data_IF_329370361290
#
_entry.id   IF_329370361290
#
_cell.length_a   1.000
_cell.length_b   1.000
_cell.length_c   1.000
_cell.angle_alpha   90.00
_cell.angle_beta   90.00
_cell.angle_gamma   90.00
#
_symmetry.space_group_name_H-M   'P 1'
#
loop_
_entity.id
_entity.type
_entity.pdbx_description
1 polymer ?
#
# COMPACT_ATOMS: atom_id res chain seq x y z
N UNK A 1 21.52 -7.16 -4.43
CA UNK A 1 20.06 -7.66 -4.19
C UNK A 1 19.82 -6.87 -3.01
N UNK A 2 18.39 -6.04 -2.89
CA UNK A 2 18.45 -5.08 -1.51
C UNK A 2 17.75 -5.83 -0.76
N UNK A 3 18.03 -6.02 0.53
CA UNK A 3 17.83 -6.66 1.13
C UNK A 3 16.37 -5.73 2.56
N UNK A 4 15.84 -6.58 3.44
CA UNK A 4 14.95 -5.65 4.15
C UNK A 4 15.71 -4.80 5.40
N UNK A 5 16.89 -5.18 5.37
CA UNK A 5 17.69 -4.19 6.31
C UNK A 5 19.00 -3.57 5.63
N UNK A 6 18.78 -3.81 4.23
CA UNK A 6 19.36 -2.56 3.85
C UNK A 6 18.28 -1.40 3.66
N UNK A 7 17.01 -1.66 3.54
CA UNK A 7 15.91 0.10 3.20
C UNK A 7 16.00 0.45 4.14
N UNK A 8 15.69 1.04 4.02
CA UNK A 8 15.54 2.81 5.46
C UNK A 8 14.49 2.97 6.09
N UNK A 9 14.93 2.56 7.73
CA UNK A 9 14.10 2.51 8.39
C UNK A 9 13.99 3.86 9.45
N UNK A 10 14.47 4.74 9.02
CA UNK A 10 15.44 6.08 9.77
C UNK A 10 13.99 6.95 9.65
N UNK A 11 13.62 7.28 8.42
CA UNK A 11 12.95 8.22 7.71
C UNK A 11 11.38 7.77 7.97
N UNK A 12 10.55 8.02 8.37
CA UNK A 12 9.41 8.04 8.89
C UNK A 12 8.41 9.11 8.21
N UNK A 13 8.37 9.09 6.59
CA UNK A 13 7.74 9.83 5.64
C UNK A 13 6.23 9.43 5.19
N UNK A 14 5.85 8.07 5.13
CA UNK A 14 4.57 7.34 4.60
C UNK A 14 3.63 7.67 5.66
N UNK A 15 2.42 8.07 5.12
CA UNK A 15 0.94 8.34 6.47
C UNK A 15 0.46 6.84 6.65
N UNK A 16 0.58 6.72 8.00
CA UNK A 16 0.07 5.06 8.42
C UNK A 16 -1.18 5.23 8.35
N UNK A 17 -2.73 6.53 8.02
CA UNK A 17 -3.57 6.12 7.62
C UNK A 17 -3.82 5.76 5.93
N UNK A 18 -2.82 6.47 5.41
CA UNK A 18 -2.72 5.99 3.83
C UNK A 18 -2.17 4.34 3.63
N UNK A 19 -1.22 3.84 4.09
CA UNK A 19 -0.47 2.47 4.39
C UNK A 19 -1.98 2.01 4.95
N UNK A 20 -2.79 2.26 5.86
CA UNK A 20 -3.85 1.32 6.20
C UNK A 20 -4.94 1.11 5.33
N UNK A 21 -4.92 1.72 4.18
CA UNK A 21 -6.19 1.83 3.16
C UNK A 21 -5.69 1.11 2.42
N UNK A 22 -4.35 1.28 1.78
CA UNK A 22 -3.64 0.03 1.31
C UNK A 22 -3.80 -0.91 1.27
N UNK A 23 -3.73 -1.01 2.69
CA UNK A 23 -3.72 -2.52 3.49
C UNK A 23 -5.21 -3.29 3.56
N UNK A 24 -6.11 -2.25 2.44
CA UNK A 24 -7.82 -2.83 2.75
C UNK A 24 -8.30 -2.67 3.92
N UNK A 25 -7.78 -1.59 4.83
CA UNK A 25 -9.05 -1.05 5.63
C UNK A 25 -9.14 -1.83 6.83
N UNK A 26 -8.06 -2.67 7.72
CA UNK A 26 -8.31 -3.72 8.52
C UNK A 26 -9.13 -2.83 9.62
N UNK A 27 -10.11 -3.30 10.53
CA UNK A 27 -10.19 -2.73 11.83
C UNK A 27 -8.87 -2.47 12.78
N UNK A 28 -9.44 -1.48 13.14
CA UNK A 28 -8.85 -0.59 14.20
C UNK A 28 -8.19 -1.59 15.02
N UNK A 29 -8.47 -2.42 15.68
CA UNK A 29 -7.63 -3.62 17.17
C UNK A 29 -6.71 -4.38 15.93
N UNK A 30 -7.14 -4.71 14.89
CA UNK A 30 -6.03 -5.73 13.70
C UNK A 30 -5.46 -4.41 13.53
N UNK A 31 -5.32 -3.50 12.86
CA UNK A 31 -4.47 -2.52 12.26
C UNK A 31 -3.30 -2.46 13.80
N UNK A 32 -4.01 -1.89 15.11
CA UNK A 32 -2.99 -1.43 16.09
C UNK A 32 -1.75 -3.04 16.71
N UNK A 33 -2.68 -4.23 16.42
CA UNK A 33 -2.19 -5.27 16.50
C UNK A 33 -0.70 -5.64 15.37
N UNK A 34 -1.15 -5.24 13.76
CA UNK A 34 0.17 -5.50 12.82
C UNK A 34 0.97 -4.14 13.11
N UNK A 35 0.43 -2.78 13.51
CA UNK A 35 1.79 -1.71 13.82
C UNK A 35 2.41 -2.31 14.73
N UNK A 36 1.84 -2.49 16.06
CA UNK A 36 2.57 -3.07 17.15
C UNK A 36 4.09 -3.80 16.65
N UNK A 37 3.49 -5.20 15.86
CA UNK A 37 4.30 -5.91 15.94
C UNK A 37 5.39 -5.85 14.31
N UNK A 38 5.33 -4.72 13.86
CA UNK A 38 6.34 -3.67 12.90
C UNK A 38 7.43 -2.37 13.82
N UNK A 39 7.09 -2.70 14.98
CA UNK A 39 7.58 -1.56 15.69
C UNK A 39 6.78 0.25 15.32
N UNK A 40 5.97 0.00 14.86
CA UNK A 40 5.31 1.37 14.69
C UNK A 40 4.31 1.73 15.25
N UNK A 41 3.75 1.54 17.05
CA UNK A 41 3.03 1.71 17.92
C UNK A 41 2.64 2.85 18.08
N UNK A 42 1.54 3.22 17.69
CA UNK A 42 0.95 5.10 17.78
C UNK A 42 1.84 5.75 16.45
N UNK A 43 2.77 5.24 15.43
CA UNK A 43 3.75 6.66 14.84
C UNK A 43 2.02 6.70 13.70
N UNK A 44 2.21 8.00 13.06
CA UNK A 44 1.57 8.94 12.59
C UNK A 44 2.04 8.30 10.92
N UNK A 45 3.75 8.52 10.59
CA UNK A 45 4.08 8.62 9.93
C UNK A 45 4.69 7.08 10.24
N UNK A 46 5.17 6.22 8.90
CA UNK A 46 6.02 5.12 8.52
C UNK A 46 7.03 5.13 7.62
N UNK A 47 8.22 4.12 8.13
CA UNK A 47 9.15 4.00 7.02
C UNK A 47 9.11 3.15 5.97
N UNK A 48 10.00 2.97 4.87
CA UNK A 48 9.70 2.30 3.74
C UNK A 48 9.19 0.59 4.59
N UNK A 49 10.49 0.72 5.41
CA UNK A 49 10.73 -1.15 5.71
C UNK A 49 9.42 -1.56 6.53
N UNK A 50 8.88 -0.80 7.62
CA UNK A 50 7.65 -0.89 8.16
C UNK A 50 6.56 -1.18 7.66
N UNK A 51 6.59 -0.45 5.86
CA UNK A 51 5.22 -0.57 5.46
C UNK A 51 5.51 -1.91 4.58
N UNK A 52 6.79 -2.20 4.17
CA UNK A 52 7.51 -3.82 3.88
C UNK A 52 6.22 -4.90 4.66
N UNK A 53 6.82 -4.74 5.61
CA UNK A 53 6.61 -5.33 7.40
C UNK A 53 5.09 -5.60 7.02
N UNK A 54 4.24 -4.61 7.16
CA UNK A 54 3.17 -4.90 7.08
C UNK A 54 1.90 -5.38 5.96
N UNK A 55 3.04 -5.20 4.37
CA UNK A 55 2.60 -6.07 3.58
C UNK A 55 2.26 -7.64 3.56
N UNK A 56 3.76 -7.86 4.46
CA UNK A 56 4.04 -9.49 4.40
C UNK A 56 2.94 -9.53 5.76
N UNK A 57 2.68 -8.73 6.60
CA UNK A 57 1.89 -9.41 7.56
C UNK A 57 0.15 -9.38 7.32
N UNK A 58 -0.04 -8.55 6.34
CA UNK A 58 -1.39 -8.87 5.91
C UNK A 58 -1.51 -9.94 4.34
N UNK A 59 -0.26 -10.28 3.86
CA UNK A 59 -0.34 -11.62 2.79
C UNK A 59 -0.15 -12.59 3.40
N UNK A 60 1.01 -12.90 4.55
CA UNK A 60 0.65 -14.25 5.23
C UNK A 60 0.06 -13.81 7.04
N UNK A 61 -0.92 -14.35 6.75
CA UNK A 61 -1.57 -14.26 8.22
C UNK A 61 -0.40 -14.36 9.35
N UNK A 62 -1.19 -14.00 10.22
CA UNK A 62 -0.19 -13.89 11.71
C UNK A 62 -0.05 -15.66 12.63
N UNK A 63 -0.66 -15.90 11.81
CA UNK A 63 -0.56 -17.33 12.36
C UNK A 63 0.86 -18.00 11.84
N UNK A 64 1.39 -17.93 10.60
CA UNK A 64 2.32 -18.29 9.93
C UNK A 64 3.46 -17.37 10.38
N UNK A 65 3.02 -16.00 10.71
CA UNK A 65 4.75 -15.00 11.36
C UNK A 65 4.54 -15.24 12.73
N UNK A 66 5.38 -15.96 13.31
CA UNK A 66 4.99 -16.28 14.53
C UNK A 66 6.72 -15.33 15.02
N UNK A 67 7.50 -14.82 14.28
CA UNK A 67 8.74 -15.14 14.97
C UNK A 67 9.56 -12.99 14.19
N UNK A 68 9.98 -12.39 14.43
CA UNK A 68 10.29 -11.24 13.69
C UNK A 68 11.21 -11.43 12.56
N UNK A 69 11.59 -12.85 12.53
CA UNK A 69 12.74 -13.68 11.70
C UNK A 69 11.83 -13.56 10.06
N UNK A 70 10.59 -14.49 10.60
CA UNK A 70 9.68 -14.90 9.31
C UNK A 70 9.20 -13.66 8.59
N UNK A 71 9.24 -12.68 9.12
CA UNK A 71 8.93 -11.19 8.53
C UNK A 71 9.41 -10.86 7.85
N UNK A 72 10.90 -10.92 7.94
CA UNK A 72 11.94 -10.67 7.56
C UNK A 72 11.97 -11.47 6.16
N UNK A 73 12.27 -12.85 6.30
CA UNK A 73 12.33 -14.01 5.18
C UNK A 73 11.33 -13.58 4.44
N UNK A 74 10.27 -13.34 4.72
CA UNK A 74 8.80 -13.27 3.83
C UNK A 74 8.97 -11.85 3.25
N UNK A 75 9.55 -10.51 4.12
CA UNK A 75 9.89 -9.65 3.16
C UNK A 75 10.70 -9.95 1.73
N UNK A 76 11.98 -10.32 2.37
CA UNK A 76 13.08 -10.53 1.21
C UNK A 76 12.60 -11.32 -0.34
N UNK A 77 11.24 -12.55 -0.16
CA UNK A 77 10.42 -13.10 -0.58
C UNK A 77 9.57 -11.70 -2.02
N UNK A 78 8.87 -11.03 -0.54
CA UNK A 78 7.79 -9.89 -1.68
C UNK A 78 8.93 -8.99 -2.31
N UNK A 79 10.80 -8.83 -1.83
CA UNK A 79 11.26 -7.91 -2.43
C UNK A 79 11.74 -8.21 -3.79
N UNK A 80 12.14 -9.93 -3.49
CA UNK A 80 12.19 -10.27 -4.82
C UNK A 80 10.93 -10.83 -5.98
N UNK A 81 10.19 -10.83 -5.63
CA UNK A 81 8.58 -11.26 -6.09
C UNK A 81 8.33 -9.59 -6.68
N UNK A 82 8.74 -8.37 -6.08
CA UNK A 82 8.11 -7.28 -7.13
C UNK A 82 9.81 -6.56 -6.65
N UNK A 83 9.90 -6.72 -7.70
CA UNK A 83 11.39 -5.67 -8.40
C UNK A 83 10.65 -4.47 -8.18
N UNK A 84 11.74 -3.11 -7.40
CA UNK A 84 11.73 -1.81 -7.35
C UNK A 84 10.61 -1.80 -6.08
N UNK A 85 9.97 -2.28 -5.42
CA UNK A 85 8.60 -1.98 -4.45
C UNK A 85 9.48 -0.92 -3.45
N UNK A 86 10.46 -0.86 -3.47
CA UNK A 86 10.80 0.25 -2.75
C UNK A 86 10.87 1.82 -2.96
N UNK A 87 10.68 1.60 -3.95
CA UNK A 87 10.91 2.58 -5.31
C UNK A 87 9.26 3.04 -5.56
N UNK A 88 8.34 1.97 -6.04
CA UNK A 88 6.73 2.18 -6.11
C UNK A 88 6.16 2.32 -4.53
N UNK A 89 6.68 1.88 -3.28
CA UNK A 89 6.26 2.63 -2.08
C UNK A 89 6.88 4.12 -1.60
N UNK A 90 8.04 4.49 -2.29
CA UNK A 90 8.03 5.72 -2.24
C UNK A 90 7.07 6.78 -3.05
N UNK A 91 7.05 6.18 -4.04
CA UNK A 91 6.23 7.09 -5.23
C UNK A 91 4.89 6.90 -4.90
N UNK A 92 4.33 5.77 -3.87
CA UNK A 92 2.78 5.79 -3.45
C UNK A 92 2.68 7.01 -1.82
N UNK A 93 3.77 7.14 -1.42
CA UNK A 93 3.94 7.29 0.04
C UNK A 93 4.41 9.21 -0.08
N UNK A 94 5.70 9.17 -0.82
CA UNK A 94 5.62 10.38 -1.18
C UNK A 94 4.35 11.59 -1.36
N UNK A 95 4.65 12.78 -1.77
CA UNK A 95 3.71 13.75 -2.19
C UNK A 95 4.38 14.12 -3.61
N UNK A 96 5.30 13.29 -3.66
CA UNK A 96 5.75 13.75 -5.45
C UNK A 96 5.00 13.25 -6.15
N UNK A 97 4.39 13.72 -7.30
CA UNK A 97 3.97 13.11 -8.34
C UNK A 97 4.22 11.97 -9.20
N UNK A 98 3.30 11.54 -9.74
CA UNK A 98 3.26 9.96 -10.19
C UNK A 98 3.30 10.65 -11.93
N UNK A 99 4.18 10.16 -12.83
CA UNK A 99 3.69 9.90 -14.25
C UNK A 99 2.35 9.11 -14.44
N UNK A 100 1.16 9.52 -15.41
CA UNK A 100 0.02 8.19 -15.74
C UNK A 100 0.34 7.08 -16.00
N UNK A 101 1.38 6.97 -16.63
CA UNK A 101 1.96 5.47 -17.02
C UNK A 101 2.24 4.30 -15.78
N UNK A 102 2.43 4.81 -14.78
CA UNK A 102 2.52 4.28 -13.16
C UNK A 102 1.82 4.17 -12.35
N UNK A 103 0.52 5.05 -12.44
CA UNK A 103 -0.79 4.82 -11.67
C UNK A 103 -1.55 3.65 -11.56
N UNK A 104 -1.71 2.99 -12.73
CA UNK A 104 -2.19 1.67 -13.03
C UNK A 104 -2.05 0.60 -11.80
N UNK A 105 -0.15 0.46 -12.37
CA UNK A 105 0.98 -0.25 -11.10
C UNK A 105 0.89 0.26 -9.51
N UNK A 106 0.31 1.26 -9.10
CA UNK A 106 0.52 1.93 -7.59
C UNK A 106 -0.53 1.48 -7.49
N UNK A 107 -1.65 1.73 -8.63
CA UNK A 107 -3.37 1.10 -7.95
C UNK A 107 -3.44 -0.35 -7.95
N UNK A 108 -3.03 -1.01 -8.78
CA UNK A 108 -2.99 -2.17 -8.19
C UNK A 108 -1.74 -2.90 -7.59
N UNK A 109 -1.16 -2.56 -6.59
CA UNK A 109 -0.46 -2.48 -5.49
C UNK A 109 -0.98 -2.26 -4.42
N UNK A 110 -1.86 -1.16 -4.36
CA UNK A 110 -2.73 -0.52 -3.99
C UNK A 110 -3.98 -1.35 -3.64
N UNK A 111 -4.37 -1.97 -4.36
CA UNK A 111 -5.60 -2.91 -4.16
C UNK A 111 -5.06 -4.29 -4.23
N UNK A 112 -4.49 -4.82 -4.72
CA UNK A 112 -4.22 -6.23 -4.99
C UNK A 112 -4.62 -6.84 -6.28
N UNK A 113 -5.00 -5.68 -7.17
CA UNK A 113 -5.49 -5.96 -8.43
C UNK A 113 -4.80 -5.24 -9.94
N UNK A 114 -4.66 -5.66 -10.54
CA UNK A 114 -4.79 -5.04 -11.74
C UNK A 114 -5.89 -4.54 -12.71
N UNK A 115 -6.24 -3.05 -12.68
CA UNK A 115 -7.09 -2.64 -13.31
C UNK A 115 -7.30 -1.83 -14.33
N UNK A 116 -8.37 -2.10 -15.16
CA UNK A 116 -8.01 -1.44 -16.52
C UNK A 116 -7.96 0.52 -16.73
N UNK A 117 -7.29 0.97 -17.48
CA UNK A 117 -7.44 2.46 -17.43
C UNK A 117 -8.93 2.95 -17.39
N UNK A 118 -9.79 1.57 -17.95
CA UNK A 118 -11.49 2.69 -17.88
C UNK A 118 -11.87 2.89 -16.66
N UNK A 119 -11.37 1.59 -16.22
CA UNK A 119 -11.59 1.43 -14.38
C UNK A 119 -11.44 2.34 -13.47
N UNK A 120 -9.64 2.54 -13.58
CA UNK A 120 -9.16 3.56 -13.27
C UNK A 120 -9.77 4.95 -13.28
N UNK A 121 -10.06 5.14 -14.53
CA UNK A 121 -10.81 6.63 -15.00
C UNK A 121 -12.02 6.62 -14.06
N UNK A 122 -12.91 5.77 -14.24
CA UNK A 122 -14.18 6.09 -13.06
C UNK A 122 -14.16 6.07 -12.05
N UNK A 123 -12.64 5.35 -11.21
CA UNK A 123 -12.45 5.47 -9.87
C UNK A 123 -12.49 7.13 -9.54
N UNK A 124 -11.32 7.63 -10.28
CA UNK A 124 -10.94 9.15 -10.68
C UNK A 124 -12.11 10.18 -10.39
N UNK A 125 -13.09 9.70 -11.13
CA UNK A 125 -14.13 10.15 -11.40
C UNK A 125 -15.08 10.51 -9.80
N UNK A 126 -15.19 9.63 -9.33
CA UNK A 126 -15.88 8.82 -8.28
C UNK A 126 -15.30 9.64 -6.96
N UNK A 127 -13.82 10.04 -7.09
CA UNK A 127 -12.97 10.52 -6.43
C UNK A 127 -12.81 11.81 -6.63
N UNK A 128 -13.54 12.59 -7.56
CA UNK A 128 -13.37 14.00 -8.01
C UNK A 128 -11.75 14.02 -8.40
N UNK A 129 -10.92 13.48 -8.88
CA UNK A 129 -9.78 13.46 -8.80
C UNK A 129 -9.76 13.37 -10.55
N UNK A 130 -8.89 14.25 -11.31
CA UNK A 130 -8.96 14.81 -12.72
C UNK A 130 -7.74 13.72 -13.09
N UNK A 131 -8.01 12.35 -13.64
CA UNK A 131 -6.71 11.53 -14.37
C UNK A 131 -6.54 11.82 -15.72
N UNK A 132 -5.57 12.49 -15.95
CA UNK A 132 -5.05 12.48 -17.07
C UNK A 132 -4.04 11.62 -17.48
N UNK A 133 -3.98 11.25 -19.11
CA UNK A 133 -2.57 10.58 -19.81
C UNK A 133 -1.47 11.38 -19.39
N UNK A 134 -1.51 12.86 -19.58
CA UNK A 134 -0.39 13.91 -19.69
C UNK A 134 -0.40 14.58 -18.38
N UNK A 135 1.09 14.79 -17.97
CA UNK A 135 1.37 15.42 -16.66
C UNK A 135 0.58 14.38 -15.85
N UNK A 136 2.09 14.36 -14.63
CA UNK A 136 2.16 14.03 -13.34
C UNK A 136 0.92 14.03 -12.25
N UNK A 137 0.43 13.07 -11.84
CA UNK A 137 -0.61 12.73 -10.71
C UNK A 137 -0.10 13.04 -9.45
N UNK A 138 -0.98 13.56 -8.87
CA UNK A 138 -0.35 13.92 -7.17
C UNK A 138 -0.99 12.95 -6.68
N UNK A 139 0.13 12.43 -5.42
CA UNK A 139 0.15 11.23 -4.77
C UNK A 139 -1.30 11.37 -3.95
N UNK A 140 -1.74 12.33 -3.52
CA UNK A 140 -2.88 12.50 -2.95
C UNK A 140 -4.10 11.49 -3.72
N UNK A 141 -4.29 12.17 -4.97
CA UNK A 141 -5.24 11.63 -6.12
C UNK A 141 -5.55 9.91 -6.67
N UNK A 142 -4.03 10.17 -6.74
CA UNK A 142 -3.69 8.17 -6.75
C UNK A 142 -4.24 7.34 -5.39
N UNK A 143 -3.99 8.16 -4.14
CA UNK A 143 -4.50 7.53 -3.18
C UNK A 143 -5.84 7.35 -3.35
N UNK A 144 -6.75 8.63 -3.55
CA UNK A 144 -8.31 8.40 -3.20
C UNK A 144 -8.31 7.88 -4.41
N UNK A 145 -8.05 7.49 -5.50
CA UNK A 145 -8.50 6.66 -6.51
C UNK A 145 -9.02 5.01 -6.01
N UNK A 146 -7.66 4.70 -5.42
CA UNK A 146 -7.44 3.35 -4.76
C UNK A 146 -7.91 3.09 -3.40
N UNK A 147 -8.46 4.41 -2.64
CA UNK A 147 -9.50 4.10 -1.80
C UNK A 147 -10.92 4.00 -2.19
N UNK A 148 -11.17 4.65 -3.64
CA UNK A 148 -12.39 4.21 -3.60
C UNK A 148 -12.43 2.75 -4.67
N UNK A 149 -11.80 2.39 -5.11
CA UNK A 149 -11.71 1.27 -5.29
C UNK A 149 -11.52 -0.24 -4.96
N UNK A 150 -10.95 0.07 -2.95
CA UNK A 150 -11.28 -0.93 -2.50
C UNK A 150 -12.47 -0.73 -1.74
N UNK A 151 -13.37 0.49 -1.72
CA UNK A 151 -14.57 0.49 -1.30
C UNK A 151 -15.36 -0.52 -2.21
N UNK A 152 -15.42 -0.07 -3.24
CA UNK A 152 -16.62 -0.57 -4.27
C UNK A 152 -16.34 -2.41 -4.16
N UNK A 153 -15.20 -2.57 -3.59
CA UNK A 153 -14.47 -4.08 -3.14
C UNK A 153 -15.69 -4.84 -2.31
N UNK A 154 -15.46 -4.12 -1.11
CA UNK A 154 -15.91 -4.19 0.58
C UNK A 154 -17.71 -4.33 0.15
N UNK A 155 -18.34 -3.02 -0.63
CA UNK A 155 -19.21 -3.26 -1.17
C UNK A 155 -20.26 -4.49 -1.73
N UNK A 156 -19.73 -4.77 -2.55
CA UNK A 156 -19.70 -6.15 -3.60
C UNK A 156 -19.57 -7.30 -2.58
N UNK A 157 -19.07 -7.41 -1.39
CA UNK A 157 -18.59 -8.44 -1.05
C UNK A 157 -19.81 -8.68 0.06
N UNK A 158 -20.49 -7.55 0.51
CA UNK A 158 -21.32 -7.08 1.51
C UNK A 158 -22.91 -7.73 0.70
N UNK A 159 -23.07 -7.49 -0.61
CA UNK A 159 -24.25 -7.85 -1.46
C UNK A 159 -24.50 -9.08 -1.70
N UNK A 160 -23.42 -10.01 -1.00
CA UNK A 160 -23.60 -11.47 -1.71
C UNK A 160 -23.44 -12.41 -0.68
N UNK A 161 -23.82 -11.76 1.09
CA UNK A 161 -24.25 -12.56 2.07
C UNK A 161 -25.37 -12.38 2.40
#
# INVERSE_FOLDING_TARGET
>A
MVTILEIDNTQRIISSRGVRGLLGYPSPSTWAKWRSRVGAKGAHYLSCREVILLMVLRRFTARRIQSRLDAYEHAEILLRDIPRLSDRLHALAGDAPLPPRLVPDAIAFATGRCLSIATIRRYAAAANVRFSLMGDIPAKDVRAIAEIAIKKRTKSRKSRK
#
